data_IF_566014504383
#
_entry.id   IF_566014504383
#
_cell.length_a   1.000
_cell.length_b   1.000
_cell.length_c   1.000
_cell.angle_alpha   90.00
_cell.angle_beta   90.00
_cell.angle_gamma   90.00
#
_symmetry.space_group_name_H-M   'P 1'
#
loop_
_entity.id
_entity.type
_entity.pdbx_description
1 polymer ?
#
# COMPACT_ATOMS: atom_id res chain seq x y z
N UNK A 1 15.78 -21.06 -11.56
CA UNK A 1 15.83 -20.14 -13.05
C UNK A 1 14.91 -18.54 -12.99
N UNK A 2 13.46 -18.99 -12.53
CA UNK A 2 12.77 -17.36 -12.55
C UNK A 2 13.16 -16.30 -11.77
N UNK A 3 13.99 -16.70 -10.68
CA UNK A 3 14.47 -15.60 -9.63
C UNK A 3 15.52 -14.70 -10.65
N UNK A 4 16.20 -15.06 -11.27
CA UNK A 4 17.16 -14.33 -12.07
C UNK A 4 16.31 -13.37 -13.40
N UNK A 5 15.54 -14.18 -13.75
CA UNK A 5 15.05 -13.61 -14.83
C UNK A 5 13.98 -12.29 -14.33
N UNK A 6 13.09 -12.84 -13.45
CA UNK A 6 13.09 -11.49 -12.49
C UNK A 6 13.65 -9.63 -12.02
N UNK A 7 15.31 -10.43 -11.92
CA UNK A 7 16.05 -9.60 -11.68
C UNK A 7 17.02 -9.10 -12.84
N UNK A 8 17.21 -9.77 -13.62
CA UNK A 8 17.89 -9.58 -14.91
C UNK A 8 17.34 -9.43 -16.26
N UNK A 9 16.25 -9.00 -16.25
CA UNK A 9 15.43 -8.64 -17.36
C UNK A 9 14.45 -7.29 -17.02
N UNK A 10 14.83 -6.20 -17.93
CA UNK A 10 13.96 -4.98 -17.98
C UNK A 10 12.19 -4.93 -17.67
N UNK A 11 12.04 -6.29 -18.15
CA UNK A 11 10.44 -6.44 -17.30
C UNK A 11 10.42 -6.99 -16.27
N UNK A 12 11.50 -7.55 -15.17
CA UNK A 12 11.28 -7.96 -13.89
C UNK A 12 11.39 -6.67 -13.51
N UNK A 13 12.47 -5.78 -13.32
CA UNK A 13 12.32 -4.20 -12.65
C UNK A 13 11.39 -3.72 -12.99
N UNK A 14 11.00 -3.45 -14.10
CA UNK A 14 9.40 -2.78 -13.68
C UNK A 14 8.16 -3.44 -13.04
N UNK A 15 8.25 -4.91 -13.33
CA UNK A 15 7.21 -5.32 -12.34
C UNK A 15 7.41 -5.33 -10.95
N UNK A 16 9.35 -5.33 -10.69
CA UNK A 16 9.67 -5.56 -9.12
C UNK A 16 8.96 -3.76 -8.52
N UNK A 17 9.18 -2.90 -9.49
CA UNK A 17 8.69 -1.14 -9.24
C UNK A 17 7.30 -1.23 -9.09
N UNK A 18 6.89 -1.58 -10.17
CA UNK A 18 5.23 -2.44 -10.32
C UNK A 18 4.56 -2.50 -8.77
N UNK A 19 4.83 -3.41 -8.38
CA UNK A 19 4.98 -4.78 -7.37
C UNK A 19 5.05 -3.57 -5.65
N UNK A 20 5.88 -3.06 -5.75
CA UNK A 20 6.67 -2.25 -4.96
C UNK A 20 5.25 -0.90 -4.79
N UNK A 21 5.39 -0.08 -5.80
CA UNK A 21 4.24 1.37 -5.63
C UNK A 21 3.10 0.01 -5.48
N UNK A 22 2.66 -0.68 -5.98
CA UNK A 22 1.25 -0.93 -5.21
C UNK A 22 1.03 -1.39 -3.47
N UNK A 23 2.41 -1.92 -2.91
CA UNK A 23 2.39 -2.10 -1.72
C UNK A 23 2.06 -0.88 -0.85
N UNK A 24 3.20 -0.08 -1.25
CA UNK A 24 3.32 1.41 -1.18
C UNK A 24 1.77 2.23 -1.48
N UNK A 25 1.21 2.30 -2.19
CA UNK A 25 0.06 3.15 -2.09
C UNK A 25 -1.05 2.45 -1.29
N UNK A 26 -1.09 0.86 -0.81
CA UNK A 26 -2.08 0.07 -0.58
C UNK A 26 -1.46 0.38 1.20
N UNK A 27 -0.62 0.41 1.66
CA UNK A 27 0.20 1.17 2.79
C UNK A 27 0.17 2.53 3.19
N UNK A 28 -0.14 3.39 1.67
CA UNK A 28 -0.63 4.31 2.54
C UNK A 28 -2.29 4.76 2.70
N UNK A 29 -2.90 4.24 1.84
CA UNK A 29 -4.65 3.92 2.10
C UNK A 29 -4.82 3.94 3.47
N UNK A 30 -3.80 2.48 3.77
CA UNK A 30 -4.87 1.87 5.10
C UNK A 30 -4.16 2.92 6.25
N UNK A 31 -2.79 3.63 6.77
CA UNK A 31 -2.52 4.60 7.18
C UNK A 31 -3.97 5.86 7.08
N UNK A 32 -3.91 6.33 5.27
CA UNK A 32 -5.37 6.97 5.71
C UNK A 32 -6.53 6.76 6.40
N UNK A 33 -6.63 5.67 5.81
CA UNK A 33 -7.93 5.26 6.40
C UNK A 33 -7.84 4.87 7.80
N UNK A 34 -6.88 4.62 8.83
CA UNK A 34 -6.71 4.46 9.98
C UNK A 34 -6.75 5.38 10.55
N UNK A 35 -6.04 7.08 9.92
CA UNK A 35 -6.31 8.24 10.53
C UNK A 35 -7.78 8.67 10.50
N UNK A 36 -8.70 8.28 9.15
CA UNK A 36 -9.60 9.17 9.01
C UNK A 36 -10.71 8.33 10.35
N UNK A 37 -10.66 6.96 9.97
CA UNK A 37 -11.12 6.06 11.48
C UNK A 37 -11.52 6.49 13.15
N UNK A 38 -10.14 6.54 13.43
CA UNK A 38 -9.98 7.09 14.63
C UNK A 38 -10.41 8.65 14.51
N UNK A 39 -10.53 9.11 13.83
CA UNK A 39 -11.66 10.80 13.74
C UNK A 39 -13.44 10.37 13.35
N UNK A 40 -13.73 9.29 12.97
CA UNK A 40 -15.05 9.18 12.91
C UNK A 40 -14.82 8.71 14.10
N UNK A 41 -14.44 7.72 14.48
CA UNK A 41 -14.81 7.19 15.97
C UNK A 41 -14.89 7.74 16.82
N UNK A 42 -13.80 9.16 17.05
CA UNK A 42 -14.22 10.30 17.79
C UNK A 42 -15.57 11.07 17.62
N UNK A 43 -15.74 11.44 16.77
CA UNK A 43 -16.62 12.18 16.02
C UNK A 43 -18.37 11.23 16.78
N UNK A 44 -18.08 10.09 16.38
CA UNK A 44 -19.46 9.07 16.45
C UNK A 44 -19.87 8.94 18.53
N UNK A 45 -18.66 8.89 18.70
CA UNK A 45 -18.33 8.61 20.45
C UNK A 45 -18.87 10.48 21.04
N UNK A 46 -18.74 11.27 20.31
CA UNK A 46 -19.48 12.62 21.02
C UNK A 46 -20.84 13.24 20.56
N UNK A 47 -21.84 11.90 19.88
CA UNK A 47 -23.27 12.43 19.74
C UNK A 47 -23.95 11.44 20.61
N UNK A 48 -23.52 10.90 21.69
CA UNK A 48 -24.66 9.79 22.62
C UNK A 48 -24.49 10.12 24.21
#
# INVERSE_FOLDING_TARGET
>A
MALKELFSTDIGLLSLFTIGFVIVMAAYIYRFAKRHIAEDERNAKLGH
#
